data_IF_825421269035
#
_entry.id   IF_825421269035
#
_cell.length_a   1.000
_cell.length_b   1.000
_cell.length_c   1.000
_cell.angle_alpha   90.00
_cell.angle_beta   90.00
_cell.angle_gamma   90.00
#
_symmetry.space_group_name_H-M   'P 1'
#
loop_
_entity.id
_entity.type
_entity.pdbx_description
1 polymer ?
#
# COMPACT_ATOMS: atom_id res chain seq x y z
N UNK A 1 -10.63 3.60 0.65
CA UNK A 1 -9.70 3.25 0.52
C UNK A 1 -9.20 3.97 1.41
N UNK A 2 -8.07 3.23 1.89
CA UNK A 2 -7.81 3.64 4.09
C UNK A 2 -6.47 3.07 3.74
N UNK A 3 -5.65 3.96 4.27
CA UNK A 3 -4.26 3.67 4.77
C UNK A 3 -4.35 3.58 6.21
N UNK A 4 -3.64 2.18 6.93
CA UNK A 4 -3.98 1.46 8.47
C UNK A 4 -2.74 1.20 8.21
N UNK A 5 -1.88 1.20 10.12
CA UNK A 5 -0.69 0.75 10.68
C UNK A 5 -1.03 -1.04 10.24
N UNK A 6 0.22 -1.56 10.07
CA UNK A 6 0.54 -2.89 10.19
C UNK A 6 0.89 -3.39 11.62
N UNK A 7 1.05 -3.87 11.91
CA UNK A 7 1.58 -5.01 13.46
C UNK A 7 3.07 -4.19 13.43
N UNK A 8 3.67 -3.95 12.62
CA UNK A 8 4.92 -3.62 12.30
C UNK A 8 5.18 -2.02 12.22
N UNK A 9 3.91 -0.86 12.68
CA UNK A 9 3.88 0.18 12.63
C UNK A 9 4.22 1.27 11.09
N UNK A 10 4.48 -0.20 9.99
CA UNK A 10 4.37 0.16 8.59
C UNK A 10 2.82 1.10 7.65
N UNK A 11 3.01 1.98 7.16
CA UNK A 11 1.95 2.00 6.65
C UNK A 11 1.35 0.97 5.28
N UNK A 12 0.17 0.51 4.76
CA UNK A 12 -0.21 -0.23 4.57
C UNK A 12 -1.77 0.38 3.95
N UNK A 13 -1.88 0.16 2.47
CA UNK A 13 -3.33 0.77 1.93
C UNK A 13 -4.33 -0.44 1.61
N UNK A 14 -5.49 -0.04 1.97
CA UNK A 14 -6.36 -1.03 1.61
C UNK A 14 -7.09 -0.71 0.65
N UNK A 15 -7.15 -1.31 -0.28
CA UNK A 15 -8.05 -1.25 -1.65
C UNK A 15 -8.47 -2.23 -2.19
N UNK A 16 -9.64 -2.27 -2.57
CA UNK A 16 -10.62 -3.31 -2.80
C UNK A 16 -10.61 -4.99 -2.32
N UNK A 17 -9.87 -4.50 -1.21
CA UNK A 17 -10.10 -6.28 -0.57
C UNK A 17 -8.30 -6.38 -0.49
N UNK A 18 -7.84 -6.03 -1.18
CA UNK A 18 -6.12 -6.07 -1.26
C UNK A 18 -5.60 -5.05 -0.32
N UNK A 19 -4.37 -5.60 0.13
CA UNK A 19 -3.45 -4.74 0.60
C UNK A 19 -2.05 -4.58 -0.31
N UNK A 20 -1.66 -2.97 -0.15
CA UNK A 20 -0.76 -2.52 -0.28
C UNK A 20 0.63 -1.97 0.01
N UNK A 21 1.49 -2.06 0.55
CA UNK A 21 2.64 -1.72 0.71
C UNK A 21 3.96 -0.63 -0.02
N UNK A 22 3.73 0.56 0.61
CA UNK A 22 4.66 1.53 0.58
C UNK A 22 6.12 1.18 -0.21
N UNK A 23 6.27 1.41 -2.02
CA UNK A 23 7.58 1.39 -2.25
C UNK A 23 8.95 1.32 -1.72
N UNK A 24 8.58 2.88 -1.82
CA UNK A 24 9.29 3.81 -0.40
C UNK A 24 8.51 5.04 -0.42
N UNK A 25 9.16 6.02 1.00
CA UNK A 25 8.67 6.25 1.51
C UNK A 25 8.47 7.93 1.04
N UNK A 26 9.47 8.19 0.16
CA UNK A 26 9.12 9.50 -0.82
C UNK A 26 7.83 9.25 -1.48
N UNK A 27 7.99 8.19 -1.90
CA UNK A 27 7.09 8.19 -3.06
C UNK A 27 5.31 7.87 -3.12
N UNK A 28 4.96 8.09 -3.61
CA UNK A 28 3.26 7.79 -3.70
C UNK A 28 2.94 6.38 -4.56
N UNK A 29 3.78 5.57 -4.61
CA UNK A 29 3.46 4.48 -5.37
C UNK A 29 3.51 3.65 -4.19
N UNK A 30 2.36 2.32 -4.43
CA UNK A 30 2.06 1.24 -3.19
C UNK A 30 2.02 0.00 -4.33
N UNK A 31 2.57 -0.46 -3.84
CA UNK A 31 2.72 -2.43 -4.13
C UNK A 31 1.69 -2.97 -3.84
N UNK A 32 1.28 -4.07 -4.19
CA UNK A 32 0.30 -5.03 -3.70
C UNK A 32 1.64 -5.91 -2.95
N UNK A 33 0.42 -6.65 -1.75
CA UNK A 33 1.53 -7.79 -0.84
C UNK A 33 1.56 -8.63 -1.65
N UNK A 34 0.69 -9.33 -1.95
CA UNK A 34 0.97 -10.26 -2.41
C UNK A 34 1.91 -10.71 -3.67
N UNK A 35 2.74 -11.99 -3.50
CA UNK A 35 3.66 -12.60 -4.08
C UNK A 35 3.38 -12.61 -5.79
N UNK A 36 2.22 -13.08 -6.03
CA UNK A 36 1.78 -12.97 -6.95
C UNK A 36 1.15 -12.20 -7.82
N UNK A 37 1.14 -10.68 -7.44
CA UNK A 37 0.49 -9.67 -7.65
C UNK A 37 1.38 -8.49 -7.82
N UNK A 38 0.96 -8.35 -9.18
CA UNK A 38 2.13 -7.44 -10.49
C UNK A 38 1.15 -5.71 -9.80
N UNK A 39 -0.13 -5.27 -8.99
CA UNK A 39 -0.28 -4.37 -8.82
C UNK A 39 0.16 -3.26 -8.36
N UNK A 40 -0.23 -2.21 -8.77
CA UNK A 40 0.61 -0.81 -8.63
C UNK A 40 -0.68 0.24 -8.10
N UNK A 41 -0.58 0.84 -6.98
CA UNK A 41 -1.63 1.76 -7.40
C UNK A 41 -0.74 3.39 -6.98
N UNK A 42 -1.16 4.53 -7.20
CA UNK A 42 -0.30 5.92 -7.05
C UNK A 42 -2.12 6.57 -6.14
N UNK A 43 -1.59 6.57 -4.73
CA UNK A 43 -2.18 6.94 -3.49
C UNK A 43 -1.23 7.96 -2.75
N UNK A 44 -1.57 9.41 -2.47
CA UNK A 44 -1.17 10.07 -1.67
C UNK A 44 -2.10 10.09 -0.54
N UNK A 45 -2.64 9.92 -0.23
CA UNK A 45 -3.53 10.16 0.96
C UNK A 45 -3.91 11.77 1.75
N UNK A 46 -3.72 12.61 0.78
CA UNK A 46 -4.70 13.93 0.54
C UNK A 46 -5.98 13.60 0.14
#
# INVERSE_FOLDING_TARGET
>A
MSIVKSSKNKDQLLLSGYRYRRANKSQIIWRCCRNDCAGRVRFDGT
#
